data_IF_028814288024
#
_entry.id   IF_028814288024
#
_cell.length_a   1.000
_cell.length_b   1.000
_cell.length_c   1.000
_cell.angle_alpha   90.00
_cell.angle_beta   90.00
_cell.angle_gamma   90.00
#
_symmetry.space_group_name_H-M   'P 1'
#
loop_
_entity.id
_entity.type
_entity.pdbx_description
1 polymer ?
#
# COMPACT_ATOMS: atom_id res chain seq x y z
N UNK A 1 -37.45 -12.12 -10.82
CA UNK A 1 -36.56 -11.51 -10.92
C UNK A 1 -35.53 -11.90 -11.94
N UNK A 2 -34.91 -11.05 -12.80
CA UNK A 2 -33.96 -11.64 -14.05
C UNK A 2 -32.57 -11.46 -13.88
N UNK A 3 -31.78 -12.22 -14.49
CA UNK A 3 -30.61 -12.45 -14.15
C UNK A 3 -29.45 -11.25 -14.92
N UNK A 4 -30.12 -10.23 -15.87
CA UNK A 4 -29.48 -8.97 -16.40
C UNK A 4 -29.68 -7.98 -15.84
N UNK A 5 -30.13 -7.76 -14.34
CA UNK A 5 -29.73 -6.15 -13.95
C UNK A 5 -28.55 -6.03 -13.26
N UNK A 6 -28.01 -4.99 -14.04
CA UNK A 6 -26.92 -4.63 -14.17
C UNK A 6 -26.41 -4.23 -12.33
N UNK A 7 -27.18 -4.08 -11.70
CA UNK A 7 -26.51 -4.10 -10.21
C UNK A 7 -26.30 -5.73 -9.62
N UNK A 8 -26.51 -6.64 -10.22
CA UNK A 8 -25.98 -8.14 -9.95
C UNK A 8 -24.14 -8.03 -9.90
N UNK A 9 -23.67 -7.35 -9.48
CA UNK A 9 -22.52 -7.62 -9.08
C UNK A 9 -22.49 -8.91 -8.12
N UNK A 10 -22.10 -10.06 -8.62
CA UNK A 10 -22.06 -11.19 -8.04
C UNK A 10 -21.32 -10.77 -6.68
N UNK A 11 -21.36 -10.79 -5.86
CA UNK A 11 -21.37 -10.79 -4.26
C UNK A 11 -19.87 -11.57 -3.88
N UNK A 12 -19.62 -12.73 -4.07
CA UNK A 12 -18.30 -13.40 -4.49
C UNK A 12 -17.26 -12.59 -5.52
N UNK A 13 -17.49 -11.42 -5.98
CA UNK A 13 -16.53 -10.26 -6.90
C UNK A 13 -16.12 -9.71 -5.90
N UNK A 14 -17.14 -9.09 -4.91
CA UNK A 14 -16.38 -8.34 -3.85
C UNK A 14 -15.32 -8.30 -2.94
N UNK A 15 -14.88 -9.67 -2.89
CA UNK A 15 -13.99 -10.30 -1.72
C UNK A 15 -12.98 -9.97 -2.42
N UNK A 16 -12.76 -10.70 -4.26
CA UNK A 16 -11.41 -10.34 -4.77
C UNK A 16 -11.32 -9.27 -4.88
N UNK A 17 -12.15 -7.86 -5.03
CA UNK A 17 -11.89 -6.45 -4.95
C UNK A 17 -11.29 -6.20 -3.47
N UNK A 18 -11.43 -6.38 -2.58
CA UNK A 18 -10.50 -6.43 -0.83
C UNK A 18 -8.98 -7.39 -1.25
N UNK A 19 -9.64 -8.47 -1.63
CA UNK A 19 -7.60 -9.12 -1.77
C UNK A 19 -7.24 -8.45 -2.84
N UNK A 20 -7.53 -8.03 -3.88
CA UNK A 20 -6.67 -7.17 -4.73
C UNK A 20 -6.87 -6.13 -4.69
N UNK A 21 -7.61 -4.92 -3.64
CA UNK A 21 -6.91 -4.15 -3.33
C UNK A 21 -5.58 -4.46 -2.18
N UNK A 22 -5.86 -5.39 -0.93
CA UNK A 22 -4.47 -5.57 -0.05
C UNK A 22 -3.44 -6.18 -0.83
N UNK A 23 -3.48 -6.47 -2.14
CA UNK A 23 -2.29 -6.86 -2.93
C UNK A 23 -2.23 -5.76 -3.51
N UNK A 24 -2.60 -4.69 -4.14
CA UNK A 24 -2.14 -3.06 -4.52
C UNK A 24 -1.47 -2.48 -3.62
N UNK A 25 -2.67 -2.19 -2.58
CA UNK A 25 -1.53 -1.69 -0.97
C UNK A 25 0.10 -1.95 -0.67
N UNK A 26 0.10 -3.77 -0.74
CA UNK A 26 1.62 -4.32 -0.69
C UNK A 26 2.47 -4.03 -1.34
N UNK A 27 1.72 -4.07 -2.57
CA UNK A 27 3.10 -3.90 -4.04
C UNK A 27 3.21 -1.97 -4.05
N UNK A 28 2.01 -1.64 -3.65
CA UNK A 28 2.82 0.16 -3.60
C UNK A 28 3.57 0.59 -2.36
N UNK A 29 3.63 -0.51 -1.52
CA UNK A 29 4.59 -0.07 -0.21
C UNK A 29 5.70 -0.92 -0.73
N UNK A 30 6.02 -1.80 -1.23
CA UNK A 30 7.32 -1.89 -1.76
C UNK A 30 7.67 -1.22 -2.75
N UNK A 31 6.79 -0.35 -3.94
CA UNK A 31 7.47 0.18 -4.71
C UNK A 31 7.92 1.53 -4.08
N UNK A 32 7.15 1.89 -3.12
CA UNK A 32 7.40 3.55 -2.49
C UNK A 32 9.05 3.33 -1.66
N UNK A 33 8.86 2.42 -0.89
CA UNK A 33 9.80 1.83 -0.01
C UNK A 33 11.35 1.96 -1.04
N UNK A 34 11.51 1.06 -2.39
CA UNK A 34 12.34 0.85 -3.44
C UNK A 34 12.84 2.17 -4.02
N UNK A 35 11.50 2.92 -4.60
CA UNK A 35 11.47 4.18 -4.63
C UNK A 35 12.12 5.42 -3.78
N UNK A 36 11.92 4.97 -2.68
CA UNK A 36 13.08 5.95 -1.18
C UNK A 36 14.33 5.28 -1.34
N UNK A 37 14.89 4.06 -1.39
CA UNK A 37 16.09 3.87 -1.25
C UNK A 37 16.57 4.41 -2.64
N UNK A 38 16.14 4.23 -4.12
CA UNK A 38 16.87 4.78 -5.09
C UNK A 38 17.14 6.71 -4.40
N UNK A 39 16.41 7.07 -4.62
CA UNK A 39 16.27 8.59 -4.31
C UNK A 39 17.20 9.04 -3.28
N UNK A 40 17.68 8.27 -2.62
CA UNK A 40 18.59 8.19 -0.88
C UNK A 40 19.88 7.63 -1.77
N UNK A 41 20.14 7.22 -3.25
CA UNK A 41 21.26 6.91 -4.04
C UNK A 41 22.13 5.38 -3.30
N UNK A 42 21.03 4.96 -2.64
CA UNK A 42 21.21 3.64 -1.62
C UNK A 42 21.73 2.72 -2.66
N UNK A 43 22.11 1.67 -2.88
CA UNK A 43 22.19 0.15 -3.40
C UNK A 43 21.17 -0.73 -2.46
N UNK A 44 21.02 -1.88 -3.27
CA UNK A 44 20.20 -3.17 -2.77
C UNK A 44 21.80 -3.47 -1.18
N UNK A 45 22.87 -3.54 -1.80
CA UNK A 45 23.65 -4.23 -0.62
C UNK A 45 24.04 -3.37 0.46
N UNK A 46 23.79 -1.89 0.28
CA UNK A 46 23.74 -0.77 1.44
C UNK A 46 22.60 -0.63 2.08
N UNK A 47 21.70 -1.21 1.77
CA UNK A 47 20.13 -1.52 2.74
C UNK A 47 20.68 -2.58 3.07
N UNK A 48 20.75 -3.85 2.98
CA UNK A 48 21.07 -5.13 3.07
C UNK A 48 21.94 -5.15 4.72
N UNK A 49 23.16 -4.42 4.30
CA UNK A 49 24.03 -3.94 5.42
C UNK A 49 23.62 -3.44 6.94
N UNK A 50 22.85 -2.39 6.64
CA UNK A 50 21.69 -1.59 7.45
C UNK A 50 21.15 -2.33 8.09
N UNK A 51 20.50 -3.51 7.36
CA UNK A 51 19.32 -4.71 8.06
C UNK A 51 20.02 -5.73 8.77
N UNK A 52 21.24 -5.45 8.68
CA UNK A 52 22.75 -7.16 8.81
C UNK A 52 21.74 -8.31 8.23
N UNK A 53 21.57 -8.24 6.98
CA UNK A 53 20.99 -9.30 6.28
C UNK A 53 21.74 -9.15 4.99
N UNK A 54 21.79 -10.47 4.27
CA UNK A 54 22.48 -10.54 2.72
C UNK A 54 21.65 -9.90 1.88
N UNK A 55 22.18 -9.18 0.79
CA UNK A 55 21.69 -8.35 -0.46
C UNK A 55 20.76 -9.52 -0.81
N UNK A 56 20.63 -10.64 -1.03
CA UNK A 56 19.52 -11.58 -1.39
C UNK A 56 18.39 -11.28 -0.84
N UNK A 57 18.15 -11.25 -0.08
CA UNK A 57 16.95 -10.38 1.40
C UNK A 57 16.29 -9.46 0.58
N UNK A 58 17.26 -8.18 0.28
CA UNK A 58 16.71 -7.14 -0.04
C UNK A 58 16.13 -7.36 -1.71
N UNK A 59 16.93 -8.25 -2.33
CA UNK A 59 16.55 -8.42 -3.77
C UNK A 59 15.26 -8.94 -3.96
N UNK A 60 15.12 -9.93 -2.87
CA UNK A 60 13.64 -10.95 -2.80
C UNK A 60 12.98 -10.15 -2.55
N UNK A 61 12.75 -8.81 -1.51
CA UNK A 61 12.12 -8.14 -0.91
C UNK A 61 11.75 -6.92 -2.33
N UNK A 62 12.40 -6.39 -3.01
CA UNK A 62 11.99 -5.32 -4.47
C UNK A 62 11.90 -6.05 -5.37
N UNK A 63 11.57 -7.64 -5.56
CA UNK A 63 11.15 -7.94 -6.75
C UNK A 63 9.63 -8.07 -6.83
N UNK A 64 9.18 -7.75 -7.78
CA UNK A 64 7.88 -7.64 -8.40
C UNK A 64 7.25 -9.43 -7.92
N UNK A 65 6.27 -9.00 -7.02
CA UNK A 65 5.29 -10.42 -6.93
C UNK A 65 5.77 -10.98 -5.92
N UNK A 66 6.97 -10.58 -5.01
CA UNK A 66 7.02 -10.82 -3.74
C UNK A 66 5.61 -10.46 -2.60
N UNK A 67 5.83 -11.56 -1.62
CA UNK A 67 5.29 -11.26 -0.64
C UNK A 67 5.88 -10.93 0.65
N UNK A 68 6.87 -9.96 0.89
CA UNK A 68 7.57 -10.07 2.60
C UNK A 68 6.72 -9.85 3.60
N UNK A 69 6.97 -10.91 4.61
CA UNK A 69 6.57 -10.81 6.03
C UNK A 69 6.50 -9.00 6.36
N UNK A 70 5.75 -8.61 6.80
CA UNK A 70 5.46 -7.20 7.83
C UNK A 70 6.84 -6.85 8.56
N UNK A 71 7.67 -7.89 9.37
CA UNK A 71 8.38 -7.55 10.04
C UNK A 71 9.82 -6.99 8.86
N UNK A 72 9.27 -7.64 7.73
CA UNK A 72 10.62 -7.46 6.72
C UNK A 72 10.80 -5.79 6.66
N UNK A 73 9.56 -5.55 6.00
CA UNK A 73 8.97 -4.30 5.37
C UNK A 73 9.34 -3.12 6.54
N UNK A 74 9.21 -3.52 7.46
CA UNK A 74 9.52 -2.44 8.85
C UNK A 74 10.63 -2.16 9.12
N UNK A 75 11.66 -3.44 9.21
CA UNK A 75 13.39 -3.51 9.30
C UNK A 75 14.11 -2.60 7.92
N UNK A 76 13.13 -2.84 6.64
CA UNK A 76 13.96 -2.36 5.59
C UNK A 76 13.45 -0.54 6.03
N UNK A 77 12.43 -0.57 6.20
CA UNK A 77 12.21 0.53 6.36
C UNK A 77 13.07 1.61 7.44
N UNK A 78 13.31 1.11 8.43
CA UNK A 78 14.00 1.35 9.54
C UNK A 78 15.26 1.74 8.80
N UNK A 79 16.12 0.72 8.14
CA UNK A 79 17.51 0.71 7.48
C UNK A 79 17.21 2.38 6.42
N UNK A 80 16.02 2.48 6.21
CA UNK A 80 15.96 4.29 5.35
C UNK A 80 15.23 5.38 6.05
N UNK A 81 15.40 5.24 7.39
CA UNK A 81 14.70 5.56 8.34
C UNK A 81 13.70 6.56 7.95
N UNK A 82 12.91 5.40 7.72
CA UNK A 82 11.43 5.99 7.77
C UNK A 82 10.42 5.22 8.82
N UNK A 83 9.36 6.04 8.76
CA UNK A 83 8.26 5.12 9.65
C UNK A 83 7.40 4.73 8.73
N UNK A 84 7.01 3.35 8.82
CA UNK A 84 5.58 3.23 8.28
C UNK A 84 4.28 3.32 9.31
N UNK A 85 3.00 3.68 7.93
CA UNK A 85 1.86 4.16 9.17
C UNK A 85 1.34 3.62 7.85
N UNK A 86 0.01 3.11 8.74
CA UNK A 86 -1.32 2.17 7.75
C UNK A 86 -2.55 3.12 8.29
N UNK A 87 -3.70 3.14 7.97
CA UNK A 87 -4.69 2.91 8.21
C UNK A 87 -5.75 1.99 7.43
N UNK A 88 -7.27 1.65 6.91
CA UNK A 88 -7.72 1.14 7.09
C UNK A 88 -8.77 1.31 6.77
N UNK A 89 -9.43 0.55 5.84
CA UNK A 89 -10.78 1.00 4.99
C UNK A 89 -11.77 -0.41 5.32
N UNK A 90 -13.09 0.16 5.13
CA UNK A 90 -13.93 -0.51 4.51
C UNK A 90 -14.65 -1.29 3.63
N UNK A 91 -15.03 -2.48 3.52
CA UNK A 91 -15.45 -2.85 1.92
C UNK A 91 -16.55 -2.06 1.92
N UNK A 92 -17.17 -1.49 2.23
CA UNK A 92 -18.53 -0.08 1.71
C UNK A 92 -17.76 1.06 1.87
N UNK A 93 -16.84 1.33 1.98
CA UNK A 93 -15.94 2.81 1.79
C UNK A 93 -15.30 2.05 0.70
N UNK A 94 -14.49 1.43 0.29
CA UNK A 94 -14.08 0.97 -1.18
C UNK A 94 -15.06 0.77 -2.24
N UNK A 95 -16.14 0.07 -1.85
CA UNK A 95 -17.29 0.22 -3.25
C UNK A 95 -17.53 1.73 -3.50
N UNK A 96 -17.97 2.34 -2.86
CA UNK A 96 -18.30 3.77 -2.47
C UNK A 96 -17.25 4.55 -3.54
N UNK A 97 -15.79 4.39 -3.07
CA UNK A 97 -14.85 5.28 -3.81
C UNK A 97 -14.48 4.48 -5.27
N UNK A 98 -14.85 3.49 -5.74
CA UNK A 98 -14.98 2.55 -6.56
C UNK A 98 -15.82 3.32 -7.64
N UNK A 99 -17.15 3.26 -7.63
CA UNK A 99 -18.41 3.63 -7.65
C UNK A 99 -18.31 5.12 -7.91
N UNK A 100 -17.65 5.89 -7.13
CA UNK A 100 -17.56 8.07 -7.36
C UNK A 100 -15.95 8.26 -8.25
N UNK A 101 -15.76 7.18 -9.23
CA UNK A 101 -14.31 7.07 -9.90
C UNK A 101 -14.46 7.13 -11.37
N UNK A 102 -15.97 6.81 -11.24
CA UNK A 102 -16.52 6.66 -12.84
C UNK A 102 -16.72 8.19 -13.32
N UNK A 103 -16.82 8.86 -12.92
CA UNK A 103 -17.01 10.61 -13.33
C UNK A 103 -15.89 10.85 -12.88
N UNK A 104 -14.64 11.37 -13.78
CA UNK A 104 -14.17 12.55 -14.32
C UNK A 104 -12.68 12.39 -13.86
N UNK A 105 -11.60 12.35 -14.14
CA UNK A 105 -10.39 12.81 -14.43
C UNK A 105 -9.61 13.66 -13.00
N UNK A 106 -10.03 13.16 -11.90
CA UNK A 106 -9.43 14.08 -10.38
C UNK A 106 -7.39 13.86 -9.96
N UNK A 107 -7.28 14.53 -10.15
CA UNK A 107 -5.87 14.65 -9.48
C UNK A 107 -5.42 14.29 -9.13
N UNK A 108 -4.26 13.37 -8.24
CA UNK A 108 -4.19 12.88 -7.10
C UNK A 108 -3.21 13.95 -6.04
N UNK A 109 -3.92 14.96 -5.25
CA UNK A 109 -3.17 15.26 -4.17
C UNK A 109 -4.44 15.95 -3.14
N UNK A 110 -4.60 14.91 -2.37
CA UNK A 110 -4.90 15.19 -0.80
C UNK A 110 -3.94 14.35 0.30
N UNK A 111 -3.16 14.78 1.02
CA UNK A 111 -2.52 14.50 1.86
C UNK A 111 -3.32 13.74 3.05
N UNK A 112 -3.52 12.56 3.32
CA UNK A 112 -3.99 12.00 4.07
C UNK A 112 -3.65 12.26 6.06
N UNK A 113 -2.10 13.21 6.35
CA UNK A 113 -1.76 13.59 7.10
C UNK A 113 -2.46 14.59 7.94
N UNK A 114 -3.32 15.33 6.81
CA UNK A 114 -4.53 16.54 7.74
C UNK A 114 -4.81 16.39 8.83
N UNK A 115 -5.40 15.27 8.59
CA UNK A 115 -6.78 14.61 9.51
C UNK A 115 -6.31 14.19 10.68
N UNK A 116 -5.31 13.41 11.04
CA UNK A 116 -4.62 13.39 12.31
C UNK A 116 -4.28 14.13 12.92
N UNK A 117 -3.79 15.69 12.73
CA UNK A 117 -3.33 16.65 13.39
C UNK A 117 -5.19 17.27 14.34
N UNK A 118 -5.74 17.59 13.92
CA UNK A 118 -7.27 17.74 14.73
C UNK A 118 -7.10 16.38 16.18
N UNK A 119 -7.38 15.57 15.80
CA UNK A 119 -7.56 14.47 16.89
C UNK A 119 -6.43 14.32 18.09
N UNK A 120 -5.36 15.09 18.27
CA UNK A 120 -4.21 14.79 19.07
C UNK A 120 -3.68 16.53 19.54
N UNK A 121 -4.69 17.16 19.27
CA UNK A 121 -4.52 18.46 20.03
C UNK A 121 -5.73 18.95 21.35
N UNK A 122 -6.60 18.19 21.37
CA UNK A 122 -7.74 17.65 22.01
C UNK A 122 -7.72 16.69 23.42
N UNK A 123 -6.68 16.59 24.46
CA UNK A 123 -7.03 15.51 25.68
C UNK A 123 -5.71 16.53 26.49
#
# INVERSE_FOLDING_TARGET
MDANDPLYMDPDDVDMTIARQQAENAFGLVAQLRERRKTMGLLQKDVAQRMNRDTAVVSRLERLGSDPRWSSLQRYANALGVVLKYDWTTREQLLLERLGHDTADAEPDVDPTAAVRQFMAGR
#
